data_IF_974231410813
#
_entry.id   IF_974231410813
#
_cell.length_a   1.000
_cell.length_b   1.000
_cell.length_c   1.000
_cell.angle_alpha   90.00
_cell.angle_beta   90.00
_cell.angle_gamma   90.00
#
_symmetry.space_group_name_H-M   'P 1'
#
loop_
_entity.id
_entity.type
_entity.pdbx_description
1 polymer ?
#
# COMPACT_ATOMS: atom_id res chain seq x y z
N UNK A 1 -5.85 41.21 4.87
CA UNK A 1 -6.05 40.80 5.54
C UNK A 1 -7.39 39.81 5.33
N UNK A 2 -8.42 39.98 4.67
CA UNK A 2 -9.71 39.23 4.24
C UNK A 2 -9.39 37.99 3.11
N UNK A 3 -8.42 38.12 2.29
CA UNK A 3 -7.71 37.18 1.56
C UNK A 3 -6.94 35.90 2.10
N UNK A 4 -6.24 36.51 3.05
CA UNK A 4 -5.85 34.98 4.09
C UNK A 4 -6.37 34.75 4.81
N UNK A 5 -7.61 35.01 5.30
CA UNK A 5 -8.79 34.56 6.06
C UNK A 5 -9.20 33.12 5.05
N UNK A 6 -9.03 33.28 3.47
CA UNK A 6 -9.89 32.16 2.88
C UNK A 6 -9.25 31.23 2.46
N UNK A 7 -7.75 31.36 1.92
CA UNK A 7 -6.59 30.66 2.43
C UNK A 7 -6.70 30.13 3.35
N UNK A 8 -6.63 30.41 4.71
CA UNK A 8 -6.56 29.22 5.74
C UNK A 8 -7.85 28.52 5.83
N UNK A 9 -8.92 29.44 5.85
CA UNK A 9 -10.48 28.49 5.69
C UNK A 9 -10.65 27.30 4.85
N UNK A 10 -9.63 27.47 3.55
CA UNK A 10 -10.21 26.76 2.82
C UNK A 10 -8.97 25.26 3.19
N UNK A 11 -8.04 25.41 3.79
CA UNK A 11 -6.73 24.70 3.85
C UNK A 11 -7.68 24.06 5.27
N UNK A 12 -8.48 24.67 5.97
CA UNK A 12 -9.00 24.07 7.24
C UNK A 12 -10.50 23.16 6.35
N UNK A 13 -10.61 23.13 5.96
CA UNK A 13 -11.79 22.57 5.25
C UNK A 13 -11.01 20.96 4.74
N UNK A 14 -9.67 21.34 4.33
CA UNK A 14 -9.53 19.87 3.93
C UNK A 14 -9.22 18.58 4.89
N UNK A 15 -9.45 18.88 5.97
CA UNK A 15 -9.38 18.22 7.38
C UNK A 15 -10.03 17.36 7.27
N UNK A 16 -10.96 16.53 6.66
CA UNK A 16 -11.69 15.46 6.72
C UNK A 16 -10.86 14.47 7.71
N UNK A 17 -12.16 13.59 8.30
CA UNK A 17 -11.19 12.89 9.53
C UNK A 17 -10.75 11.60 8.66
N UNK A 18 -9.64 11.30 8.67
CA UNK A 18 -9.19 10.57 8.20
C UNK A 18 -9.23 9.01 9.37
N UNK A 19 -10.40 8.66 9.17
CA UNK A 19 -10.90 7.20 10.06
C UNK A 19 -9.53 6.13 9.11
N UNK A 20 -9.03 5.61 10.59
CA UNK A 20 -8.33 4.22 10.57
C UNK A 20 -7.61 3.82 9.02
N UNK A 21 -6.81 4.40 8.62
CA UNK A 21 -5.45 3.87 8.20
C UNK A 21 -4.26 3.80 9.42
N UNK A 22 -3.64 2.46 9.20
CA UNK A 22 -2.85 2.09 10.63
C UNK A 22 -2.00 3.16 10.24
N UNK A 23 -1.05 2.82 10.87
CA UNK A 23 0.44 3.86 10.91
C UNK A 23 1.72 3.32 9.91
N UNK A 24 0.99 1.61 9.70
CA UNK A 24 2.08 0.91 8.93
C UNK A 24 1.30 1.14 7.38
N UNK A 25 0.10 1.33 7.28
CA UNK A 25 -0.70 1.78 5.84
C UNK A 25 -0.02 3.15 5.48
N UNK A 26 0.17 4.23 6.47
CA UNK A 26 0.70 5.54 6.35
C UNK A 26 2.25 5.40 6.05
N UNK A 27 2.79 4.86 6.71
CA UNK A 27 4.44 3.93 6.24
C UNK A 27 4.46 3.65 4.99
N UNK A 28 4.10 2.33 4.50
CA UNK A 28 4.07 1.86 3.25
C UNK A 28 3.11 2.87 2.28
N UNK A 29 2.55 3.26 2.38
CA UNK A 29 1.99 4.51 1.25
C UNK A 29 3.01 5.46 0.83
N UNK A 30 4.17 5.78 1.91
CA UNK A 30 4.93 7.33 1.85
C UNK A 30 6.10 6.81 1.28
N UNK A 31 6.65 5.55 1.27
CA UNK A 31 7.77 4.89 0.50
C UNK A 31 7.77 5.19 -1.27
N UNK A 32 8.73 5.83 -1.61
CA UNK A 32 8.99 5.82 -3.03
C UNK A 32 10.27 5.04 -3.36
N UNK A 33 10.42 4.76 -4.07
CA UNK A 33 11.00 4.03 -4.63
C UNK A 33 12.30 4.37 -6.14
N UNK A 34 13.41 4.34 -6.31
CA UNK A 34 14.15 5.13 -7.24
C UNK A 34 13.87 4.85 -8.42
N UNK A 35 12.88 5.72 -9.32
CA UNK A 35 12.59 5.27 -10.53
C UNK A 35 12.80 7.19 -11.74
N UNK A 36 13.12 6.56 -12.75
CA UNK A 36 13.61 7.68 -13.58
C UNK A 36 14.33 6.81 -15.18
N UNK A 37 14.11 7.93 -15.70
CA UNK A 37 15.90 7.47 -16.64
C UNK A 37 17.43 6.55 -16.22
N UNK A 38 17.18 5.96 -17.11
CA UNK A 38 18.90 5.16 -16.74
C UNK A 38 19.78 5.76 -16.50
N UNK A 39 20.21 7.00 -16.83
CA UNK A 39 20.95 7.79 -16.54
C UNK A 39 20.74 8.69 -15.30
N UNK A 40 19.50 9.26 -14.45
CA UNK A 40 18.99 8.66 -13.01
C UNK A 40 19.37 8.05 -12.17
N UNK A 41 19.23 6.72 -12.43
CA UNK A 41 19.30 5.28 -12.17
C UNK A 41 20.97 4.90 -11.62
N UNK A 42 21.31 4.82 -13.16
CA UNK A 42 23.03 5.22 -12.87
C UNK A 42 23.32 6.28 -11.86
N UNK A 43 23.21 7.51 -11.48
CA UNK A 43 23.60 7.79 -10.38
C UNK A 43 22.98 7.54 -8.99
N UNK A 44 22.26 7.05 -8.95
CA UNK A 44 21.33 7.05 -7.53
C UNK A 44 20.39 7.82 -7.75
N UNK A 45 19.82 8.53 -8.52
CA UNK A 45 19.29 9.73 -8.07
C UNK A 45 20.12 10.92 -7.70
N UNK A 46 21.44 11.41 -7.84
CA UNK A 46 22.24 12.39 -7.27
C UNK A 46 21.91 13.63 -8.14
N UNK A 47 21.07 14.12 -8.92
CA UNK A 47 20.34 14.78 -9.39
C UNK A 47 20.09 16.33 -8.70
N UNK A 48 20.32 16.62 -7.62
CA UNK A 48 19.49 17.54 -6.97
C UNK A 48 20.27 18.95 -7.56
N UNK A 49 21.83 18.85 -7.27
CA UNK A 49 22.10 20.02 -7.98
C UNK A 49 22.62 19.39 -9.87
N UNK A 50 22.96 18.80 -10.54
CA UNK A 50 23.22 18.66 -11.85
C UNK A 50 22.34 19.40 -12.49
N UNK A 51 20.99 18.88 -12.84
CA UNK A 51 19.77 19.30 -13.46
C UNK A 51 20.36 18.51 -14.75
N UNK A 52 19.67 19.33 -15.45
CA UNK A 52 19.38 17.94 -17.40
C UNK A 52 19.15 17.04 -17.32
N UNK A 53 18.84 16.37 -16.27
CA UNK A 53 17.95 15.17 -16.76
C UNK A 53 16.15 15.11 -16.26
N UNK A 54 15.72 14.87 -16.94
CA UNK A 54 13.82 15.27 -17.05
C UNK A 54 13.54 14.22 -15.33
N UNK A 55 14.10 13.11 -15.03
CA UNK A 55 13.22 12.67 -13.94
C UNK A 55 13.99 13.42 -12.53
N UNK A 56 14.55 14.28 -12.95
CA UNK A 56 14.91 15.35 -11.81
C UNK A 56 13.78 16.42 -11.49
N UNK A 57 12.67 16.82 -12.80
CA UNK A 57 12.15 17.88 -12.32
C UNK A 57 11.18 18.36 -10.94
N UNK A 58 10.84 17.19 -10.75
CA UNK A 58 10.38 17.25 -8.95
C UNK A 58 11.15 17.82 -7.94
N UNK A 59 12.70 17.03 -8.36
CA UNK A 59 13.77 17.11 -6.94
C UNK A 59 14.30 18.65 -7.19
N UNK A 60 14.44 18.95 -8.40
CA UNK A 60 15.39 20.00 -8.88
C UNK A 60 14.26 21.07 -10.05
N UNK A 61 13.69 21.89 -10.09
CA UNK A 61 12.88 22.45 -11.39
C UNK A 61 13.42 23.14 -12.25
N UNK A 62 14.82 23.91 -11.73
CA UNK A 62 15.81 24.71 -11.97
C UNK A 62 16.58 24.08 -12.92
N UNK A 63 16.94 22.74 -12.86
CA UNK A 63 17.96 21.89 -13.75
C UNK A 63 16.96 21.88 -14.97
N UNK A 64 15.61 21.93 -15.64
CA UNK A 64 14.99 22.29 -16.75
C UNK A 64 15.45 23.15 -17.50
N UNK A 65 15.90 24.26 -16.98
CA UNK A 65 16.53 25.48 -17.22
C UNK A 65 18.06 25.01 -18.12
N UNK A 66 18.65 24.17 -17.42
CA UNK A 66 19.61 23.65 -18.81
C UNK A 66 20.03 23.31 -19.44
N UNK A 67 18.35 22.56 -20.63
CA UNK A 67 18.19 22.17 -21.01
C UNK A 67 18.23 23.18 -22.93
N UNK A 68 19.12 22.59 -23.56
CA UNK A 68 19.52 23.46 -24.87
C UNK A 68 19.28 22.98 -25.97
N UNK A 69 17.95 22.11 -25.98
CA UNK A 69 16.81 21.37 -27.33
C UNK A 69 15.97 20.43 -26.38
N UNK A 70 14.57 20.97 -27.56
CA UNK A 70 13.48 20.04 -26.86
C UNK A 70 13.51 18.30 -26.75
N UNK A 71 13.88 18.08 -25.93
CA UNK A 71 13.65 16.53 -25.56
C UNK A 71 12.52 15.63 -25.78
N UNK A 72 12.29 14.49 -26.04
CA UNK A 72 11.09 13.01 -25.28
C UNK A 72 11.87 11.99 -24.77
N UNK A 73 11.93 11.57 -23.72
CA UNK A 73 12.53 10.59 -23.28
C UNK A 73 11.18 9.59 -22.53
N UNK A 74 11.16 8.20 -23.02
CA UNK A 74 10.60 7.12 -22.02
C UNK A 74 11.50 6.24 -21.68
N UNK A 75 10.88 5.25 -20.81
CA UNK A 75 11.86 4.64 -19.54
C UNK A 75 10.75 3.11 -19.47
N UNK A 76 11.26 2.60 -20.01
CA UNK A 76 10.74 1.05 -19.51
C UNK A 76 11.79 0.20 -18.74
N UNK A 77 10.92 -0.85 -17.76
CA UNK A 77 11.99 -0.98 -16.83
C UNK A 77 11.33 -2.65 -17.00
N UNK A 78 12.19 -3.76 -16.43
CA UNK A 78 12.53 -5.05 -16.10
C UNK A 78 12.56 -5.35 -14.71
N UNK A 79 11.74 -5.45 -13.78
CA UNK A 79 12.22 -5.50 -12.31
C UNK A 79 11.44 -7.03 -12.23
N UNK A 80 12.35 -7.62 -11.08
CA UNK A 80 11.88 -9.39 -10.53
C UNK A 80 12.34 -8.49 -8.86
N UNK A 81 11.20 -9.29 -8.60
CA UNK A 81 10.74 -9.39 -7.18
C UNK A 81 10.75 -10.80 -7.04
N UNK A 82 11.48 -11.26 -5.80
CA UNK A 82 11.70 -12.36 -4.97
C UNK A 82 11.50 -12.36 -3.45
N UNK A 83 10.81 -13.48 -3.03
CA UNK A 83 9.86 -13.44 -1.33
C UNK A 83 10.98 -14.69 -1.21
N UNK A 84 11.36 -15.30 -0.10
CA UNK A 84 10.97 -16.11 0.62
C UNK A 84 11.02 -16.09 1.94
N UNK A 85 10.28 -17.04 1.91
CA UNK A 85 9.49 -17.16 3.26
C UNK A 85 10.13 -18.70 3.70
N UNK A 86 9.96 -18.40 5.41
CA UNK A 86 10.15 -19.68 6.38
C UNK A 86 9.16 -19.77 7.96
N UNK A 87 8.29 -20.79 7.39
CA UNK A 87 6.85 -20.85 8.68
C UNK A 87 7.46 -22.61 9.20
N UNK A 88 8.26 -22.67 10.04
CA UNK A 88 8.50 -23.61 11.00
C UNK A 88 9.15 -24.28 10.19
N UNK A 89 10.61 -23.77 9.64
CA UNK A 89 11.43 -24.65 9.10
C UNK A 89 11.09 -25.13 7.66
N UNK A 90 9.97 -24.77 6.89
CA UNK A 90 9.33 -24.98 5.44
C UNK A 90 9.48 -23.44 4.72
N UNK A 91 10.47 -23.48 3.65
CA UNK A 91 10.78 -22.51 2.86
C UNK A 91 9.86 -22.88 1.74
N UNK A 92 9.48 -21.58 1.55
CA UNK A 92 8.25 -21.03 0.15
C UNK A 92 9.37 -20.09 -0.62
N UNK A 93 9.59 -20.25 -2.16
CA UNK A 93 10.51 -19.11 -2.78
C UNK A 93 9.62 -18.86 -4.01
N UNK A 94 9.24 -17.71 -3.81
CA UNK A 94 8.43 -17.23 -4.89
C UNK A 94 9.13 -16.02 -5.65
N UNK A 95 9.02 -15.91 -7.11
CA UNK A 95 9.45 -14.77 -7.90
C UNK A 95 8.59 -14.15 -8.60
N UNK A 96 8.90 -13.12 -8.96
CA UNK A 96 7.65 -12.27 -10.04
C UNK A 96 8.49 -11.32 -10.46
N UNK A 97 8.57 -11.28 -11.71
CA UNK A 97 9.31 -11.14 -13.12
C UNK A 97 8.38 -10.01 -13.58
N UNK A 98 7.99 -8.24 -13.42
CA UNK A 98 7.07 -7.71 -14.44
C UNK A 98 8.31 -6.52 -15.25
N UNK A 99 7.37 -6.18 -16.50
CA UNK A 99 7.83 -5.00 -17.38
C UNK A 99 6.98 -4.15 -16.72
N UNK A 100 7.72 -3.11 -16.61
CA UNK A 100 6.65 -1.83 -16.27
C UNK A 100 7.28 -0.69 -17.31
N UNK A 101 6.28 0.16 -17.07
CA UNK A 101 6.58 1.76 -17.80
C UNK A 101 6.52 2.81 -16.75
N UNK A 102 7.70 3.12 -16.64
CA UNK A 102 8.40 4.01 -15.60
C UNK A 102 8.28 5.14 -15.44
N UNK A 103 8.15 5.73 -16.58
CA UNK A 103 8.92 7.34 -17.02
C UNK A 103 8.16 7.73 -18.63
N UNK A 104 7.49 8.82 -18.74
CA UNK A 104 7.71 8.95 -20.42
C UNK A 104 7.60 10.69 -19.78
N UNK A 105 8.28 11.83 -21.08
CA UNK A 105 8.43 12.74 -19.93
C UNK A 105 8.85 13.64 -21.49
N UNK A 106 8.20 15.11 -21.78
CA UNK A 106 8.66 15.98 -22.65
C UNK A 106 9.26 17.43 -22.28
N UNK A 107 10.65 18.09 -22.85
CA UNK A 107 10.93 19.08 -22.39
C UNK A 107 10.93 20.29 -23.40
N UNK A 108 9.87 21.26 -23.65
CA UNK A 108 10.35 22.25 -24.94
C UNK A 108 10.96 23.03 -24.48
N UNK A 109 12.11 23.25 -25.02
CA UNK A 109 13.03 24.83 -25.23
C UNK A 109 12.83 25.36 -26.00
N UNK A 110 12.85 26.75 -25.29
CA UNK A 110 12.38 28.35 -26.27
C UNK A 110 13.60 29.12 -25.96
N UNK A 111 14.47 29.10 -27.05
CA UNK A 111 15.32 30.04 -27.01
C UNK A 111 15.35 31.71 -27.33
N UNK A 112 15.62 32.75 -26.27
CA UNK A 112 15.24 34.16 -27.09
C UNK A 112 16.58 34.49 -27.75
N UNK A 113 15.94 35.64 -28.38
CA UNK A 113 16.94 36.46 -28.98
C UNK A 113 18.02 37.16 -28.16
N UNK A 114 18.08 36.85 -27.19
CA UNK A 114 18.79 37.98 -26.09
C UNK A 114 19.78 37.12 -25.64
N UNK A 115 21.47 37.78 -25.64
CA UNK A 115 22.27 37.10 -25.05
C UNK A 115 22.21 37.71 -23.66
N UNK A 116 22.20 38.41 -22.99
CA UNK A 116 21.35 39.21 -21.47
C UNK A 116 20.06 39.08 -21.13
N UNK A 117 20.07 38.76 -19.86
CA UNK A 117 18.57 38.55 -19.01
C UNK A 117 18.13 36.96 -19.38
N UNK A 118 16.64 37.06 -19.93
CA UNK A 118 16.25 35.76 -20.28
C UNK A 118 16.44 35.28 -21.50
N UNK A 119 17.58 34.64 -21.57
CA UNK A 119 18.21 33.97 -22.51
C UNK A 119 17.17 32.69 -23.02
N UNK A 120 16.94 32.02 -22.44
CA UNK A 120 15.93 30.82 -22.79
C UNK A 120 14.94 30.37 -21.48
N UNK A 121 13.78 30.12 -21.40
CA UNK A 121 12.91 29.33 -21.00
C UNK A 121 12.20 28.03 -21.43
N UNK A 122 11.88 27.09 -20.64
CA UNK A 122 11.77 25.73 -20.83
C UNK A 122 10.14 25.38 -20.52
N UNK A 123 9.69 24.27 -20.93
CA UNK A 123 8.28 24.11 -20.12
C UNK A 123 8.38 22.36 -20.47
N UNK A 124 8.40 21.43 -18.87
CA UNK A 124 8.31 19.90 -19.13
C UNK A 124 7.18 19.24 -18.78
N UNK A 125 6.69 18.45 -18.78
CA UNK A 125 6.03 17.37 -18.76
C UNK A 125 6.82 16.58 -18.40
N UNK A 126 5.91 15.58 -17.66
CA UNK A 126 6.36 13.91 -17.03
C UNK A 126 5.29 13.56 -16.40
N UNK A 127 5.52 12.06 -16.76
CA UNK A 127 4.49 11.03 -15.31
C UNK A 127 5.97 9.99 -15.47
N UNK A 128 5.95 9.73 -14.05
CA UNK A 128 6.88 8.94 -13.05
C UNK A 128 6.05 8.13 -12.28
N UNK A 129 6.70 6.90 -12.36
CA UNK A 129 6.01 5.72 -11.37
C UNK A 129 7.15 6.01 -10.33
N UNK A 130 6.80 6.02 -8.94
CA UNK A 130 7.57 6.82 -7.82
C UNK A 130 7.45 5.15 -7.01
N UNK A 131 6.44 4.12 -7.03
CA UNK A 131 6.34 3.24 -6.54
C UNK A 131 5.68 2.06 -7.46
N UNK A 132 6.09 0.78 -7.35
CA UNK A 132 5.47 -0.69 -8.04
C UNK A 132 4.91 -1.16 -6.69
N UNK A 133 3.90 -1.38 -6.37
CA UNK A 133 3.34 -2.80 -5.60
C UNK A 133 3.13 -3.90 -6.67
N UNK A 134 4.10 -4.92 -6.85
CA UNK A 134 3.98 -6.00 -7.64
C UNK A 134 4.56 -7.41 -6.97
N UNK A 135 4.29 -7.72 -5.41
CA UNK A 135 4.81 -8.54 -5.02
C UNK A 135 3.67 -9.82 -4.75
N UNK A 136 4.32 -11.01 -4.53
CA UNK A 136 3.45 -12.01 -4.20
C UNK A 136 4.28 -12.69 -3.48
N UNK A 137 3.91 -13.38 -2.57
CA UNK A 137 4.56 -14.51 -1.70
C UNK A 137 3.35 -15.53 -0.91
N UNK A 138 4.37 -16.65 -0.97
CA UNK A 138 3.46 -17.92 0.11
C UNK A 138 4.47 -18.07 1.12
N UNK A 139 3.22 -18.15 2.64
CA UNK A 139 3.96 -18.81 3.62
C UNK A 139 3.20 -20.30 3.69
N UNK A 140 3.87 -21.25 3.97
CA UNK A 140 3.42 -22.61 4.13
C UNK A 140 4.18 -23.60 4.96
N UNK A 141 3.21 -23.94 5.69
CA UNK A 141 3.78 -25.02 6.88
C UNK A 141 3.13 -26.32 6.84
N UNK A 142 3.63 -27.77 7.23
CA UNK A 142 3.13 -28.94 7.37
C UNK A 142 3.27 -29.43 8.40
N UNK A 143 3.88 -28.38 9.54
CA UNK A 143 4.01 -28.77 10.95
C UNK A 143 3.00 -28.94 11.90
N UNK A 144 3.05 -29.45 13.45
CA UNK A 144 2.25 -29.10 13.99
C UNK A 144 1.83 -27.60 14.77
N UNK A 145 1.21 -26.88 14.38
CA UNK A 145 0.86 -25.80 14.89
C UNK A 145 -0.34 -25.54 16.13
N UNK A 146 0.47 -25.41 17.14
CA UNK A 146 -0.52 -25.11 18.26
C UNK A 146 -1.76 -24.19 18.46
N UNK A 147 -1.43 -23.10 17.72
CA UNK A 147 -2.41 -22.34 17.79
C UNK A 147 -3.47 -21.66 16.22
N UNK A 148 -4.38 -21.69 16.19
CA UNK A 148 -5.28 -21.86 14.83
C UNK A 148 -5.49 -20.09 14.74
N UNK A 149 -6.15 -19.91 13.79
CA UNK A 149 -6.82 -18.51 13.67
C UNK A 149 -7.86 -18.32 14.44
N UNK A 150 -9.03 -19.24 14.42
CA UNK A 150 -10.18 -19.23 15.44
C UNK A 150 -9.93 -19.47 16.59
N UNK A 151 -8.63 -19.93 17.49
CA UNK A 151 -8.53 -19.50 18.68
C UNK A 151 -8.22 -17.74 18.65
N UNK A 152 -7.37 -17.08 18.16
CA UNK A 152 -7.15 -15.83 17.87
C UNK A 152 -7.98 -14.80 18.03
N UNK A 153 -9.27 -15.19 17.10
CA UNK A 153 -10.34 -14.71 17.14
C UNK A 153 -11.23 -15.10 18.04
N UNK A 154 -11.22 -15.64 18.86
CA UNK A 154 -12.23 -16.25 20.11
C UNK A 154 -11.46 -15.13 21.47
N UNK A 155 -10.67 -15.08 21.55
CA UNK A 155 -9.61 -14.37 22.44
C UNK A 155 -9.79 -13.38 22.08
N UNK A 156 -9.94 -12.36 20.97
CA UNK A 156 -10.64 -10.81 20.77
C UNK A 156 -11.58 -10.70 20.87
N UNK A 157 -12.41 -11.51 19.99
CA UNK A 157 -13.61 -11.41 20.81
C UNK A 157 -14.19 -11.52 22.81
N UNK A 158 -13.52 -11.85 23.27
CA UNK A 158 -13.59 -12.14 24.76
C UNK A 158 -14.09 -10.70 25.87
N UNK A 159 -15.19 -10.79 26.58
CA UNK A 159 -15.96 -9.35 26.76
C UNK A 159 -16.94 -9.06 26.01
N UNK A 160 -17.05 -9.46 24.95
CA UNK A 160 -18.02 -8.91 23.67
C UNK A 160 -19.48 -10.06 24.00
N UNK A 161 -20.29 -9.07 24.72
CA UNK A 161 -21.52 -10.18 24.48
C UNK A 161 -22.03 -10.68 23.39
N UNK A 162 -21.66 -12.24 22.67
CA UNK A 162 -22.64 -12.73 21.69
C UNK A 162 -23.29 -12.44 21.10
N UNK A 163 -24.57 -11.77 21.47
CA UNK A 163 -25.88 -10.97 20.81
C UNK A 163 -25.50 -9.42 20.50
N UNK A 164 -24.05 -9.18 20.38
CA UNK A 164 -23.47 -8.03 20.08
C UNK A 164 -23.00 -8.26 18.57
N UNK A 165 -22.43 -9.52 18.34
CA UNK A 165 -21.39 -9.95 17.25
C UNK A 165 -22.23 -10.56 16.49
N UNK A 166 -23.59 -11.27 16.36
CA UNK A 166 -24.39 -12.43 15.70
C UNK A 166 -24.89 -11.02 14.80
N UNK A 167 -25.02 -11.06 13.60
CA UNK A 167 -26.06 -10.56 12.54
C UNK A 167 -27.38 -11.26 12.45
N UNK A 168 -28.39 -10.47 12.46
CA UNK A 168 -29.77 -10.38 12.63
C UNK A 168 -30.57 -9.48 11.40
N UNK A 169 -32.08 -9.83 11.50
CA UNK A 169 -32.79 -9.16 10.93
C UNK A 169 -32.80 -7.48 10.92
N UNK A 170 -32.73 -7.27 12.22
CA UNK A 170 -32.95 -6.21 12.53
C UNK A 170 -31.60 -5.39 13.07
N UNK A 171 -30.35 -6.02 13.47
CA UNK A 171 -28.79 -5.95 13.78
C UNK A 171 -28.16 -6.24 12.97
N UNK A 172 -27.26 -5.30 12.21
CA UNK A 172 -26.02 -5.33 11.62
C UNK A 172 -24.80 -5.01 12.73
N UNK A 173 -24.47 -6.04 13.55
CA UNK A 173 -22.97 -5.73 13.85
C UNK A 173 -21.82 -4.71 13.21
N UNK A 174 -21.66 -4.38 12.37
CA UNK A 174 -20.75 -4.08 11.63
C UNK A 174 -20.74 -2.25 11.56
N UNK A 175 -22.23 -1.75 11.70
CA UNK A 175 -22.91 -0.62 12.14
C UNK A 175 -22.35 -0.34 13.63
N UNK A 176 -22.29 -1.29 14.88
CA UNK A 176 -22.10 -0.71 15.75
C UNK A 176 -20.38 -0.32 15.89
N UNK A 177 -19.93 1.01 16.04
CA UNK A 177 -18.62 1.51 16.23
C UNK A 177 -18.14 1.47 17.75
N UNK A 178 -19.09 1.02 18.57
CA UNK A 178 -18.39 0.87 19.92
C UNK A 178 -17.42 -0.51 20.10
N UNK A 179 -17.86 -1.67 18.95
CA UNK A 179 -17.55 -3.14 18.52
C UNK A 179 -16.24 -2.93 18.29
N UNK A 180 -16.05 -2.10 17.38
CA UNK A 180 -14.47 -2.06 16.96
C UNK A 180 -13.50 -3.41 16.16
N UNK A 181 -14.63 -4.29 16.29
CA UNK A 181 -13.05 -5.60 15.88
C UNK A 181 -14.30 -6.38 14.90
N UNK A 182 -14.17 -5.65 14.09
CA UNK A 182 -14.65 -6.49 12.64
C UNK A 182 -14.23 -8.57 12.67
N UNK A 183 -12.87 -8.72 12.99
CA UNK A 183 -12.39 -9.74 12.79
C UNK A 183 -13.15 -10.72 14.05
N UNK A 184 -13.59 -10.53 14.93
CA UNK A 184 -14.18 -11.08 15.85
C UNK A 184 -16.10 -11.03 15.27
N UNK A 185 -16.33 -10.58 14.54
CA UNK A 185 -17.51 -10.25 14.12
C UNK A 185 -17.88 -11.02 13.13
N UNK A 186 -16.73 -11.22 11.99
CA UNK A 186 -16.23 -11.98 10.95
C UNK A 186 -16.58 -13.46 10.79
N UNK A 187 -15.89 -13.75 12.30
CA UNK A 187 -15.43 -15.12 12.78
C UNK A 187 -16.57 -15.93 13.71
N UNK A 188 -17.13 -15.00 14.37
CA UNK A 188 -18.45 -14.99 14.97
C UNK A 188 -19.48 -15.76 14.05
N UNK A 189 -19.75 -14.91 13.20
CA UNK A 189 -20.70 -15.61 12.17
C UNK A 189 -20.51 -16.53 10.68
N UNK A 190 -18.99 -16.31 10.86
CA UNK A 190 -18.56 -17.73 9.84
C UNK A 190 -18.43 -18.88 11.01
N UNK A 191 -18.74 -18.89 11.75
CA UNK A 191 -18.37 -20.47 12.74
C UNK A 191 -17.33 -20.48 13.21
N UNK A 192 -16.21 -19.38 13.11
CA UNK A 192 -15.15 -19.79 13.71
C UNK A 192 -14.82 -19.71 15.29
N UNK A 193 -15.73 -19.67 15.97
CA UNK A 193 -15.95 -19.24 17.19
C UNK A 193 -17.28 -19.56 18.03
N UNK A 194 -17.22 -20.22 19.18
CA UNK A 194 -18.61 -20.65 19.80
C UNK A 194 -18.50 -20.33 21.53
N UNK A 195 -19.45 -19.63 22.36
CA UNK A 195 -19.43 -19.19 23.49
C UNK A 195 -19.74 -20.22 24.66
N UNK A 196 -19.20 -20.18 25.98
CA UNK A 196 -19.41 -21.17 26.72
C UNK A 196 -20.61 -20.98 27.28
N UNK A 197 -21.36 -22.19 27.11
CA UNK A 197 -22.69 -22.57 27.46
C UNK A 197 -23.66 -21.44 28.39
N UNK A 198 -22.57 -20.82 29.41
CA UNK A 198 -23.61 -20.09 30.62
C UNK A 198 -22.46 -18.65 30.27
N UNK A 199 -21.97 -18.41 29.73
CA UNK A 199 -21.00 -17.09 29.56
C UNK A 199 -20.80 -16.82 28.04
N UNK A 200 -22.27 -15.88 27.89
CA UNK A 200 -21.89 -15.19 26.13
C UNK A 200 -20.87 -13.69 26.03
N UNK A 201 -19.89 -14.23 26.66
CA UNK A 201 -18.72 -13.08 27.03
C UNK A 201 -17.16 -13.79 26.54
N UNK A 202 -17.54 -15.06 27.15
CA UNK A 202 -16.38 -15.73 26.75
C UNK A 202 -16.32 -17.01 25.43
N UNK A 203 -15.19 -17.02 24.95
CA UNK A 203 -15.22 -17.56 23.60
C UNK A 203 -14.10 -18.74 23.80
N UNK A 204 -14.06 -20.07 22.70
CA UNK A 204 -13.30 -20.88 22.14
C UNK A 204 -13.12 -21.45 20.91
N UNK A 205 -12.27 -21.81 20.40
CA UNK A 205 -12.41 -22.21 18.91
C UNK A 205 -13.47 -23.37 18.81
N UNK A 206 -14.52 -23.01 17.37
CA UNK A 206 -15.02 -24.00 17.12
C UNK A 206 -14.50 -25.35 16.42
N UNK A 207 -13.58 -25.08 16.01
CA UNK A 207 -12.47 -26.44 15.60
C UNK A 207 -11.69 -27.25 16.97
N UNK A 208 -13.04 -27.91 17.28
CA UNK A 208 -12.54 -29.17 18.56
C UNK A 208 -12.96 -29.88 18.86
N UNK A 209 -13.57 -31.02 19.32
CA UNK A 209 -14.42 -31.67 19.95
C UNK A 209 -14.46 -32.02 21.35
N UNK A 210 -15.51 -32.48 22.38
CA UNK A 210 -15.38 -33.12 23.58
C UNK A 210 -14.54 -34.21 23.56
N UNK A 211 -13.59 -34.34 24.30
CA UNK A 211 -13.02 -35.98 24.59
C UNK A 211 -13.77 -36.97 25.36
N UNK A 212 -13.39 -38.26 25.60
CA UNK A 212 -13.90 -38.92 26.21
C UNK A 212 -14.33 -38.58 27.63
N UNK A 213 -13.71 -37.43 28.23
CA UNK A 213 -13.89 -37.27 29.89
C UNK A 213 -14.91 -35.71 29.91
N UNK A 214 -15.76 -35.93 28.70
CA UNK A 214 -16.24 -34.30 28.09
C UNK A 214 -15.52 -33.03 28.38
N UNK A 215 -14.43 -32.93 28.31
CA UNK A 215 -13.66 -31.74 28.15
C UNK A 215 -13.02 -31.30 26.73
N UNK A 216 -13.41 -30.17 26.24
CA UNK A 216 -13.44 -29.94 25.18
C UNK A 216 -11.84 -29.91 25.11
N UNK A 217 -11.42 -30.44 23.65
CA UNK A 217 -10.08 -30.53 22.86
C UNK A 217 -9.79 -29.87 21.59
N UNK A 218 -9.12 -29.00 21.28
CA UNK A 218 -8.80 -28.37 19.61
C UNK A 218 -8.37 -29.34 19.16
N UNK A 219 -8.90 -29.39 17.77
CA UNK A 219 -8.65 -30.28 16.46
C UNK A 219 -6.85 -30.24 16.29
N UNK A 220 -5.88 -31.28 16.16
CA UNK A 220 -4.78 -31.10 15.63
C UNK A 220 -4.58 -30.20 14.54
N UNK A 221 -3.76 -28.95 14.23
CA UNK A 221 -3.82 -28.31 13.20
C UNK A 221 -2.53 -28.85 12.04
N UNK A 222 -2.75 -29.61 11.12
CA UNK A 222 -1.84 -30.35 10.52
C UNK A 222 -1.14 -29.36 9.09
N UNK A 223 -1.61 -28.35 9.05
CA UNK A 223 -1.04 -27.42 8.26
C UNK A 223 -1.57 -25.70 8.49
N UNK A 224 -0.38 -24.95 7.68
CA UNK A 224 -1.54 -23.57 7.38
C UNK A 224 -0.43 -23.36 6.31
N UNK A 225 -1.57 -21.93 5.20
CA UNK A 225 -1.01 -21.59 4.06
C UNK A 225 -1.50 -20.00 4.42
N UNK A 226 -0.73 -19.71 4.19
CA UNK A 226 -0.95 -17.91 3.52
C UNK A 226 -0.57 -17.53 2.28
N UNK A 227 -1.50 -17.54 1.23
CA UNK A 227 -0.89 -16.56 0.15
C UNK A 227 -1.08 -15.19 -0.23
N UNK A 228 -0.40 -14.50 -0.29
CA UNK A 228 -0.30 -12.36 -0.55
C UNK A 228 -0.02 -12.30 -2.16
N UNK A 229 -1.20 -11.25 -2.30
CA UNK A 229 -0.67 -10.68 -4.05
C UNK A 229 -1.12 -8.63 -3.35
N UNK A 230 0.26 -8.53 -3.88
CA UNK A 230 0.10 -7.20 -3.94
C UNK A 230 0.47 -6.85 -5.30
N UNK A 231 -0.66 -5.66 -5.22
CA UNK A 231 -0.12 -4.89 -7.33
C UNK A 231 -0.94 -3.59 -6.85
N UNK A 232 -0.51 -2.34 -7.58
CA UNK A 232 -0.64 -0.79 -7.54
C UNK A 232 0.54 -0.60 -8.19
N UNK A 233 0.42 0.72 -7.79
CA UNK A 233 1.63 2.05 -8.23
C UNK A 233 0.96 3.30 -7.19
N UNK A 234 2.00 4.46 -7.16
CA UNK A 234 1.94 5.45 -7.04
C UNK A 234 2.85 5.89 -8.24
N UNK A 235 1.97 6.57 -9.11
CA UNK A 235 2.06 7.44 -10.02
C UNK A 235 2.05 9.40 -9.87
N UNK A 236 3.21 9.84 -10.43
CA UNK A 236 3.34 11.33 -10.44
C UNK A 236 3.17 11.62 -11.79
N UNK A 237 2.76 13.23 -11.73
CA UNK A 237 2.37 13.45 -13.25
C UNK A 237 3.19 15.46 -12.45
N UNK A 238 3.85 15.28 -13.65
CA UNK A 238 4.61 16.44 -12.94
C UNK A 238 4.53 18.02 -14.51
N UNK A 239 4.53 19.07 -13.73
CA UNK A 239 4.36 19.66 -14.78
C UNK A 239 5.47 20.93 -14.18
N UNK A 240 6.41 21.07 -15.03
CA UNK A 240 7.97 22.20 -14.78
C UNK A 240 7.55 23.55 -15.97
N UNK A 241 8.75 24.30 -15.45
CA UNK A 241 8.84 25.71 -15.96
C UNK A 241 9.95 26.25 -15.53
N UNK A 242 10.83 26.50 -16.38
CA UNK A 242 12.30 27.02 -16.07
C UNK A 242 13.04 28.09 -16.61
N UNK A 243 13.41 28.95 -16.20
CA UNK A 243 13.82 30.11 -16.89
C UNK A 243 15.27 30.11 -17.03
N UNK A 244 16.32 30.08 -17.90
CA UNK A 244 17.80 30.56 -17.29
C UNK A 244 17.74 32.31 -18.07
N UNK A 245 19.13 32.34 -17.10
CA UNK A 245 19.01 34.09 -17.13
C UNK A 245 20.73 34.30 -17.17
N UNK A 246 21.09 34.93 -18.05
CA UNK A 246 22.27 34.95 -18.97
C UNK A 246 23.15 33.89 -18.60
N UNK A 247 22.83 32.93 -19.16
CA UNK A 247 23.98 31.54 -18.48
C UNK A 247 24.41 31.34 -17.25
N UNK A 248 23.98 32.19 -15.85
CA UNK A 248 24.16 32.29 -14.81
C UNK A 248 23.49 31.68 -13.07
N UNK A 249 22.50 32.22 -13.81
CA UNK A 249 21.01 32.30 -12.96
C UNK A 249 19.74 31.27 -13.67
N UNK A 250 19.83 30.43 -12.62
CA UNK A 250 18.64 29.16 -13.47
C UNK A 250 17.75 29.03 -11.98
N UNK A 251 16.07 29.46 -12.36
CA UNK A 251 14.52 29.31 -11.94
C UNK A 251 14.22 28.70 -12.14
N UNK A 252 13.69 27.51 -11.57
CA UNK A 252 12.30 27.03 -11.91
C UNK A 252 11.00 26.87 -11.04
N UNK A 253 10.38 26.46 -11.17
CA UNK A 253 8.95 26.02 -10.47
C UNK A 253 8.65 24.14 -11.23
N UNK A 254 7.61 23.89 -10.22
CA UNK A 254 7.15 22.61 -10.55
C UNK A 254 5.50 22.17 -9.75
N UNK A 255 4.97 21.69 -10.36
CA UNK A 255 3.31 21.56 -9.88
C UNK A 255 3.39 19.92 -9.94
N UNK A 256 3.29 19.13 -9.04
CA UNK A 256 3.22 17.82 -9.15
C UNK A 256 2.21 16.97 -8.16
N UNK A 257 1.21 16.00 -9.18
CA UNK A 257 -0.01 15.65 -9.21
C UNK A 257 0.50 14.04 -8.97
N UNK A 258 0.12 13.52 -7.70
CA UNK A 258 0.63 12.17 -6.97
C UNK A 258 -0.82 11.27 -7.02
N UNK A 259 -0.94 10.42 -7.52
CA UNK A 259 -2.06 8.86 -7.52
C UNK A 259 -1.11 8.24 -7.23
N UNK A 260 -2.80 7.00 -6.22
CA UNK A 260 -2.07 6.27 -5.60
C UNK A 260 -3.49 4.86 -6.03
N UNK A 261 -2.92 4.12 -6.66
CA UNK A 261 -3.46 2.82 -6.46
C UNK A 261 -3.06 1.84 -5.97
N UNK A 262 -3.39 1.27 -4.95
CA UNK A 262 -2.95 -0.21 -3.95
C UNK A 262 -4.05 -1.37 -3.92
N UNK A 263 -3.45 -2.69 -4.16
CA UNK A 263 -4.91 -3.29 -3.91
C UNK A 263 -4.04 -4.28 -3.16
N UNK A 264 -4.22 -5.25 -2.18
CA UNK A 264 -3.73 -6.30 -1.38
C UNK A 264 -4.77 -7.70 -1.26
N UNK A 265 -4.14 -8.14 -1.48
CA UNK A 265 -5.33 -9.83 -1.39
C UNK A 265 -4.28 -10.67 -0.96
N UNK A 266 -5.15 -11.24 -0.14
CA UNK A 266 -4.47 -12.40 0.62
C UNK A 266 -6.11 -13.67 1.14
N UNK A 267 -5.44 -14.99 0.30
CA UNK A 267 -5.86 -16.17 1.35
C UNK A 267 -4.72 -16.41 2.51
N UNK A 268 -5.61 -17.22 3.62
CA UNK A 268 -5.55 -18.35 4.85
C UNK A 268 -6.11 -18.72 5.09
N UNK A 269 -5.32 -20.60 4.74
CA UNK A 269 -5.87 -21.53 4.96
C UNK A 269 -5.59 -22.52 6.06
N UNK A 270 -6.10 -22.70 6.60
CA UNK A 270 -5.59 -23.92 7.70
C UNK A 270 -6.65 -25.34 7.99
N UNK A 271 -5.28 -26.82 7.71
CA UNK A 271 -6.13 -27.75 7.42
C UNK A 271 -5.91 -28.33 9.10
N UNK A 272 -7.13 -28.97 9.77
CA UNK A 272 -7.06 -29.20 11.13
C UNK A 272 -7.69 -31.01 10.42
N UNK A 273 -6.90 -32.35 11.56
CA UNK A 273 -7.13 -33.31 11.65
C UNK A 273 -8.13 -33.42 12.41
N UNK A 274 -9.47 -34.54 12.60
CA UNK A 274 -10.40 -34.95 13.15
C UNK A 274 -10.67 -36.15 13.16
N UNK A 275 -10.13 -36.74 12.13
CA UNK A 275 -10.36 -38.26 11.45
C UNK A 275 -11.07 -37.43 9.87
N UNK A 276 -11.78 -36.56 9.78
CA UNK A 276 -12.57 -35.91 8.59
C UNK A 276 -12.11 -34.59 7.82
N UNK A 277 -10.85 -34.48 7.92
CA UNK A 277 -10.14 -33.03 7.40
C UNK A 277 -11.19 -31.85 7.28
N UNK A 278 -10.92 -30.78 8.55
CA UNK A 278 -11.59 -29.55 8.57
C UNK A 278 -10.51 -28.89 7.55
N UNK A 279 -11.46 -27.62 7.48
CA UNK A 279 -10.48 -26.36 6.47
C UNK A 279 -10.76 -25.73 7.07
N UNK A 280 -9.84 -24.45 7.26
CA UNK A 280 -10.71 -22.98 7.68
C UNK A 280 -9.60 -22.11 6.84
N UNK A 281 -10.76 -21.22 5.82
CA UNK A 281 -10.45 -20.32 4.72
C UNK A 281 -10.37 -19.36 5.28
N UNK A 282 -9.94 -18.42 4.88
CA UNK A 282 -9.75 -16.82 5.22
C UNK A 282 -9.74 -16.12 4.22
N UNK A 283 -10.43 -15.10 3.59
CA UNK A 283 -10.12 -14.12 2.40
C UNK A 283 -10.20 -13.24 2.66
N UNK A 284 -8.91 -12.25 2.14
CA UNK A 284 -8.98 -10.20 2.61
C UNK A 284 -8.65 -10.23 1.36
N UNK A 285 -9.61 -9.04 1.06
CA UNK A 285 -9.17 -7.96 -0.36
C UNK A 285 -9.70 -6.39 -0.08
N UNK A 286 -8.28 -5.72 -0.04
CA UNK A 286 -8.25 -4.72 0.19
C UNK A 286 -7.76 -3.60 -1.12
N UNK A 287 -8.57 -2.44 -1.45
CA UNK A 287 -8.55 -1.57 -2.68
C UNK A 287 -8.36 -0.03 -1.52
N UNK A 288 -6.82 0.60 -2.02
CA UNK A 288 -6.95 2.04 -1.33
C UNK A 288 -6.47 2.94 -2.59
N UNK A 289 -6.83 3.79 -2.78
CA UNK A 289 -6.76 5.01 -3.58
C UNK A 289 -6.81 6.30 -2.93
N UNK A 290 -5.88 6.93 -3.39
CA UNK A 290 -5.43 8.74 -2.73
C UNK A 290 -4.90 9.85 -4.21
N UNK A 291 -5.19 10.37 -3.59
CA UNK A 291 -4.31 11.49 -4.66
C UNK A 291 -3.58 12.47 -3.67
N UNK A 292 -2.45 13.56 -3.88
CA UNK A 292 -1.62 14.21 -3.25
C UNK A 292 -1.37 15.37 -4.10
N UNK A 293 -1.26 16.72 -3.81
CA UNK A 293 -1.31 17.79 -4.57
C UNK A 293 0.42 18.54 -4.22
N UNK A 294 1.17 18.66 -5.01
CA UNK A 294 2.59 19.64 -4.49
C UNK A 294 3.11 20.41 -5.29
N UNK A 295 3.46 21.50 -4.79
CA UNK A 295 3.76 22.77 -5.43
C UNK A 295 5.45 23.12 -5.21
#
# INVERSE_FOLDING_TARGET
MKRIGIIMSVLALCGGTAFSQSQLDAFKYSQTELNGTARYLGMGGAFGALGGDISAMNTNPAGLAIYKSSEVVTTLSLSSASAKTDWLGSKVDNSRTKVSFDNIAYVGYFPTANDEGIVSWNVGFSYNRLKNYSRNYTMATGGDLNTSLSDYVAMRAAGMPSGLLGEDKDYNPYNNQDLGDWLSILGYNAGYMDSYNDNDKEYYSAFGDNNADGQWSPYLLQGGQLKVSERGSVDQYDLAFGINISELVMLGATVAITDLNYRYQSSYDEEFTNGNNLYLDNYLDTDGTGDSFNV
#
